data_IF_536950328552
#
_entry.id   IF_536950328552
#
_cell.length_a   1.000
_cell.length_b   1.000
_cell.length_c   1.000
_cell.angle_alpha   90.00
_cell.angle_beta   90.00
_cell.angle_gamma   90.00
#
_symmetry.space_group_name_H-M   'P 1'
#
loop_
_entity.id
_entity.type
_entity.pdbx_description
1 polymer ?
#
# COMPACT_ATOMS: atom_id res chain seq x y z
N UNK A 1 -17.92 -6.21 15.67
CA UNK A 1 -17.21 -6.06 14.52
C UNK A 1 -17.83 -5.05 13.52
N UNK A 2 -17.30 -4.44 13.38
CA UNK A 2 -17.50 -2.75 12.74
C UNK A 2 -18.00 -3.46 10.94
N UNK A 3 -18.65 -2.56 10.44
CA UNK A 3 -18.87 -3.13 9.01
C UNK A 3 -17.94 -2.57 8.29
N UNK A 4 -17.76 -3.06 6.79
CA UNK A 4 -16.58 -2.36 6.01
C UNK A 4 -16.31 -1.49 5.40
N UNK A 5 -17.67 -0.52 5.82
CA UNK A 5 -18.30 1.20 5.57
C UNK A 5 -17.63 2.17 6.33
N UNK A 6 -18.14 1.31 8.16
CA UNK A 6 -17.43 1.99 9.33
C UNK A 6 -15.86 1.84 8.96
N UNK A 7 -15.67 0.91 8.93
CA UNK A 7 -13.79 0.83 8.78
C UNK A 7 -13.15 1.34 7.82
N UNK A 8 -13.97 1.59 6.32
CA UNK A 8 -13.40 2.70 5.67
C UNK A 8 -13.74 3.87 6.11
N UNK A 9 -14.37 4.24 6.72
CA UNK A 9 -14.78 5.53 7.29
C UNK A 9 -13.66 6.32 7.85
N UNK A 10 -13.23 4.92 8.99
CA UNK A 10 -11.61 5.61 9.76
C UNK A 10 -11.17 5.46 9.11
N UNK A 11 -10.40 4.65 7.95
CA UNK A 11 -9.49 4.64 7.14
C UNK A 11 -9.27 6.16 6.28
N UNK A 12 -10.28 6.60 5.89
CA UNK A 12 -10.31 7.97 5.08
C UNK A 12 -10.06 8.70 5.65
N UNK A 13 -10.74 8.86 7.17
CA UNK A 13 -10.09 10.03 7.99
C UNK A 13 -8.54 9.74 9.08
N UNK A 14 -8.12 8.78 8.99
CA UNK A 14 -7.03 8.90 9.30
C UNK A 14 -5.89 9.21 8.02
N UNK A 15 -6.08 8.83 6.78
CA UNK A 15 -5.14 9.43 5.70
C UNK A 15 -5.41 10.59 5.20
N UNK A 16 -6.39 10.95 5.74
CA UNK A 16 -6.95 12.42 5.38
C UNK A 16 -5.86 13.47 6.61
N UNK A 17 -5.54 12.99 7.80
CA UNK A 17 -5.52 13.83 8.87
C UNK A 17 -3.96 13.34 9.01
N UNK A 18 -3.28 12.11 7.97
CA UNK A 18 -1.91 11.82 8.32
C UNK A 18 -0.98 12.90 8.30
N UNK A 19 -0.08 13.17 9.25
CA UNK A 19 1.03 13.70 9.13
C UNK A 19 1.95 13.47 8.15
N UNK A 20 2.74 13.75 7.54
CA UNK A 20 3.56 13.61 6.47
C UNK A 20 4.98 14.70 7.31
N UNK A 21 6.05 14.10 6.85
CA UNK A 21 7.41 14.72 7.41
C UNK A 21 7.20 15.59 6.84
N UNK A 22 7.80 17.44 7.94
CA UNK A 22 7.87 18.46 7.20
C UNK A 22 8.87 18.84 6.53
N UNK A 23 10.04 18.05 6.26
CA UNK A 23 11.28 17.63 4.91
C UNK A 23 10.45 18.03 3.63
N UNK A 24 9.12 17.29 3.60
CA UNK A 24 9.00 16.83 2.16
C UNK A 24 8.01 18.24 1.68
N UNK A 25 7.96 19.17 2.60
CA UNK A 25 7.64 20.45 1.94
C UNK A 25 6.28 20.50 1.43
N UNK A 26 6.45 21.51 -0.14
CA UNK A 26 5.54 21.46 -0.90
C UNK A 26 5.29 19.96 -1.90
N UNK A 27 5.72 19.00 -1.48
CA UNK A 27 6.08 17.64 -1.93
C UNK A 27 4.65 17.00 -1.89
N UNK A 28 3.98 16.76 -0.55
CA UNK A 28 3.16 16.74 0.21
C UNK A 28 1.61 17.24 -0.38
N UNK A 29 1.46 17.93 -1.49
CA UNK A 29 0.59 18.13 -2.18
C UNK A 29 0.23 16.78 -3.32
N UNK A 30 1.63 16.32 -3.57
CA UNK A 30 1.19 14.84 -4.87
C UNK A 30 1.04 14.07 -4.31
N UNK A 31 1.30 13.29 -2.68
CA UNK A 31 1.39 12.74 -1.88
C UNK A 31 0.10 12.57 -1.26
N UNK A 32 -0.72 13.92 -0.88
CA UNK A 32 -1.79 13.70 -0.61
C UNK A 32 -3.38 13.77 -1.99
N UNK A 33 -2.43 14.06 -3.16
CA UNK A 33 -3.62 14.15 -4.61
C UNK A 33 -3.72 12.61 -4.50
N UNK A 34 -2.66 11.99 -4.69
CA UNK A 34 -2.35 10.20 -5.03
C UNK A 34 -3.22 9.41 -4.14
N UNK A 35 -2.98 10.03 -2.87
CA UNK A 35 -3.78 9.22 -1.69
C UNK A 35 -4.82 9.53 -1.22
N UNK A 36 -5.75 10.96 -1.59
CA UNK A 36 -6.95 10.67 -1.34
C UNK A 36 -7.66 10.96 -2.60
N UNK A 37 -6.87 10.71 -3.28
CA UNK A 37 -7.52 10.30 -4.86
C UNK A 37 -8.91 9.78 -5.12
N UNK A 38 -9.58 9.21 -3.68
CA UNK A 38 -10.25 7.61 -3.94
C UNK A 38 -9.74 6.53 -3.96
N UNK A 39 -10.67 5.32 -3.96
CA UNK A 39 -10.57 3.98 -3.55
C UNK A 39 -11.45 3.36 -3.08
N UNK A 40 -11.26 2.02 -3.27
CA UNK A 40 -12.46 1.15 -2.04
C UNK A 40 -11.64 0.79 -0.56
N UNK A 41 -10.44 1.21 -0.82
CA UNK A 41 -9.20 0.56 0.29
C UNK A 41 -9.84 -0.50 1.05
N UNK A 42 -9.78 -1.84 0.45
CA UNK A 42 -9.79 -3.11 0.35
C UNK A 42 -8.86 -3.21 1.52
N UNK A 43 -7.48 -3.25 1.24
CA UNK A 43 -6.29 -3.58 1.58
C UNK A 43 -6.21 -2.73 3.23
N UNK A 44 -6.30 -1.52 3.31
CA UNK A 44 -6.77 -1.26 4.96
C UNK A 44 -7.95 -2.07 5.79
N UNK A 45 -8.82 -1.82 4.93
CA UNK A 45 -10.25 -1.85 6.22
C UNK A 45 -9.99 -4.41 6.41
N UNK A 46 -9.30 -4.63 5.08
CA UNK A 46 -8.84 -6.26 5.28
C UNK A 46 -7.96 -5.86 6.60
N UNK A 47 -6.49 -5.17 6.41
CA UNK A 47 -5.91 -5.32 7.82
C UNK A 47 -6.67 -4.96 9.33
N UNK A 48 -7.55 -3.62 9.05
CA UNK A 48 -8.96 -3.32 10.64
C UNK A 48 -9.61 -4.71 10.53
N UNK A 49 -10.29 -5.22 9.84
CA UNK A 49 -11.19 -6.61 9.83
C UNK A 49 -10.30 -7.74 10.58
N UNK A 50 -9.48 -8.06 10.39
CA UNK A 50 -8.15 -8.41 10.53
C UNK A 50 -7.76 -8.64 12.47
N UNK A 51 -7.50 -7.63 12.27
CA UNK A 51 -7.29 -7.14 13.63
C UNK A 51 -8.60 -7.71 14.84
N UNK A 52 -9.62 -6.90 14.62
CA UNK A 52 -10.60 -6.65 15.60
C UNK A 52 -11.53 -8.44 15.27
N UNK A 53 -10.56 -9.56 14.61
CA UNK A 53 -11.06 -10.53 14.57
C UNK A 53 -10.17 -11.28 15.57
N UNK A 54 -8.87 -10.57 15.80
CA UNK A 54 -8.31 -10.99 16.75
C UNK A 54 -8.24 -10.19 18.16
N UNK A 55 -9.21 -9.76 18.39
CA UNK A 55 -9.79 -8.88 19.50
C UNK A 55 -8.87 -7.49 19.43
N UNK A 56 -8.09 -6.89 18.62
CA UNK A 56 -7.69 -5.60 18.44
C UNK A 56 -8.38 -4.34 18.28
N UNK A 57 -8.11 -2.89 18.77
CA UNK A 57 -8.87 -2.04 18.31
C UNK A 57 -8.69 -1.74 16.87
N UNK A 58 -9.09 -0.60 16.12
CA UNK A 58 -8.75 -0.19 15.06
C UNK A 58 -7.79 0.49 15.08
N UNK A 59 -7.87 1.43 16.34
CA UNK A 59 -6.37 2.74 16.52
C UNK A 59 -5.21 1.69 16.47
N UNK A 60 -5.10 0.51 17.23
CA UNK A 60 -3.59 -0.38 17.11
C UNK A 60 -3.55 -0.80 15.57
N UNK A 61 -4.63 -0.68 14.59
CA UNK A 61 -3.89 -1.50 13.30
C UNK A 61 -3.60 -0.16 12.35
N UNK A 62 -4.46 0.87 12.80
CA UNK A 62 -4.27 2.14 12.14
C UNK A 62 -2.72 2.22 11.11
N UNK A 63 -1.70 2.72 11.97
CA UNK A 63 -0.58 2.72 11.42
C UNK A 63 0.08 1.37 10.41
N UNK A 64 -0.30 0.46 10.25
CA UNK A 64 0.19 -0.47 9.93
C UNK A 64 -1.36 -0.28 8.61
N UNK A 65 -2.06 -0.49 8.29
CA UNK A 65 -3.50 -0.41 7.91
C UNK A 65 -2.74 0.99 6.78
N UNK A 66 -2.85 1.97 6.72
CA UNK A 66 -2.09 3.36 6.09
C UNK A 66 -1.08 2.54 5.70
N UNK A 67 0.11 2.12 5.74
CA UNK A 67 0.93 2.00 5.58
C UNK A 67 0.47 0.80 4.29
N UNK A 68 0.16 0.23 4.50
CA UNK A 68 -0.75 -0.75 3.29
C UNK A 68 -1.61 0.15 2.04
N UNK A 69 -1.75 0.90 2.39
CA UNK A 69 -2.64 2.23 1.50
C UNK A 69 -1.74 3.31 0.80
N UNK A 70 -0.47 3.21 1.76
CA UNK A 70 0.37 4.23 1.05
C UNK A 70 1.49 3.39 0.20
N UNK A 71 1.71 2.08 0.26
CA UNK A 71 2.58 1.50 -0.37
C UNK A 71 1.67 1.05 -1.60
N UNK A 72 0.29 0.76 -1.46
CA UNK A 72 -0.37 0.46 -2.81
C UNK A 72 -0.31 1.76 -3.69
N UNK A 73 -0.85 2.98 -3.11
CA UNK A 73 -0.06 4.39 -3.67
C UNK A 73 0.86 4.49 -4.52
N UNK A 74 1.88 4.22 -3.51
CA UNK A 74 3.18 4.54 -4.36
C UNK A 74 3.14 3.29 -5.66
N UNK A 75 2.67 2.13 -5.56
CA UNK A 75 2.94 1.45 -6.62
C UNK A 75 1.72 1.94 -7.91
N UNK A 76 1.06 2.52 -7.72
CA UNK A 76 0.15 3.43 -8.85
C UNK A 76 0.47 4.45 -9.35
N UNK A 77 1.13 5.46 -8.34
CA UNK A 77 2.17 6.77 -8.70
C UNK A 77 3.40 6.21 -9.60
N UNK A 78 3.83 5.08 -9.44
CA UNK A 78 4.89 5.16 -10.26
C UNK A 78 4.49 4.26 -11.41
N UNK A 79 3.50 3.22 -11.44
CA UNK A 79 3.07 2.59 -12.72
C UNK A 79 2.57 3.48 -13.89
N UNK A 80 1.97 4.52 -13.30
CA UNK A 80 1.39 5.46 -14.27
C UNK A 80 2.45 6.48 -15.16
N UNK A 81 3.69 6.05 -14.45
CA UNK A 81 4.42 6.92 -15.04
C UNK A 81 4.94 6.56 -16.60
N UNK A 82 5.36 7.68 -17.88
CA UNK A 82 5.80 7.32 -19.08
C UNK A 82 6.91 5.76 -19.30
N UNK A 83 7.25 5.66 -18.43
CA UNK A 83 8.44 4.67 -18.54
C UNK A 83 7.84 3.56 -18.15
N UNK A 84 6.31 2.89 -17.67
CA UNK A 84 5.92 2.40 -17.02
C UNK A 84 4.45 1.89 -18.38
N UNK A 85 3.49 2.18 -17.43
CA UNK A 85 2.40 1.57 -18.24
C UNK A 85 1.89 2.91 -18.82
N UNK A 86 2.05 3.85 -18.81
CA UNK A 86 1.97 5.62 -19.26
C UNK A 86 0.48 6.15 -19.40
N UNK A 87 -0.16 5.88 -18.23
CA UNK A 87 -1.84 6.07 -17.79
C UNK A 87 -1.76 7.86 -17.78
N UNK A 88 -2.45 8.35 -18.97
CA UNK A 88 -2.13 9.83 -18.32
C UNK A 88 -3.30 10.18 -17.08
N UNK A 89 -4.80 9.10 -16.98
CA UNK A 89 -5.73 9.28 -15.71
C UNK A 89 -5.68 8.23 -14.74
N UNK A 90 -5.56 8.04 -13.81
CA UNK A 90 -6.04 7.56 -12.85
C UNK A 90 -7.22 7.74 -11.92
N UNK A 91 -7.87 6.74 -11.69
CA UNK A 91 -9.74 7.09 -11.05
C UNK A 91 -10.67 7.89 -12.00
N UNK A 92 -9.97 8.14 -13.04
CA UNK A 92 -10.77 9.45 -13.86
C UNK A 92 -9.95 11.03 -13.56
N UNK A 93 -9.34 10.96 -12.80
CA UNK A 93 -8.13 12.21 -12.56
C UNK A 93 -7.33 11.95 -13.33
N UNK A 94 -6.21 13.12 -13.92
CA UNK A 94 -4.81 13.11 -14.14
C UNK A 94 -3.91 12.63 -13.58
N UNK A 95 -3.60 11.52 -13.83
CA UNK A 95 -2.44 10.86 -13.23
C UNK A 95 -1.38 12.06 -12.41
N UNK A 96 -0.40 11.50 -11.57
CA UNK A 96 0.55 12.27 -10.95
C UNK A 96 1.46 13.30 -11.64
N UNK A 97 1.90 12.29 -12.97
CA UNK A 97 2.99 12.81 -13.57
C UNK A 97 2.58 13.65 -14.81
N UNK A 98 0.96 13.62 -14.70
CA UNK A 98 0.64 14.46 -15.80
C UNK A 98 0.43 15.85 -14.92
N UNK A 99 0.10 15.80 -13.64
CA UNK A 99 -0.47 17.26 -12.96
C UNK A 99 0.89 17.71 -12.67
N UNK A 100 1.89 17.11 -12.06
CA UNK A 100 3.16 18.01 -11.32
C UNK A 100 4.14 17.38 -11.94
N UNK A 101 4.46 16.91 -13.11
CA UNK A 101 5.63 16.34 -13.80
C UNK A 101 6.36 15.16 -13.27
N UNK A 102 7.17 14.31 -14.37
CA UNK A 102 7.62 12.95 -13.73
C UNK A 102 8.99 13.05 -12.40
N UNK A 103 9.30 14.03 -12.55
CA UNK A 103 10.14 14.52 -11.64
C UNK A 103 9.34 14.10 -10.24
N UNK A 104 8.38 15.04 -10.25
CA UNK A 104 7.63 15.00 -8.88
C UNK A 104 7.13 13.89 -8.87
N UNK A 105 6.48 13.03 -9.21
CA UNK A 105 5.36 11.72 -9.35
C UNK A 105 6.82 11.05 -8.73
N UNK A 106 7.90 10.71 -9.56
CA UNK A 106 8.71 9.50 -8.73
C UNK A 106 9.41 10.23 -7.54
N UNK A 107 9.46 11.18 -6.93
CA UNK A 107 9.65 11.88 -5.59
C UNK A 107 8.53 11.38 -4.96
N UNK A 108 7.16 11.45 -5.05
CA UNK A 108 5.92 11.18 -4.25
C UNK A 108 5.88 9.92 -4.33
N UNK A 109 6.21 9.00 -5.03
CA UNK A 109 6.02 7.91 -4.97
C UNK A 109 6.96 7.19 -4.29
N UNK A 110 8.39 7.61 -3.43
CA UNK A 110 9.57 7.87 -2.99
C UNK A 110 8.80 7.64 -1.67
N UNK A 111 8.35 9.08 -1.59
CA UNK A 111 8.12 9.41 0.13
C UNK A 111 6.85 8.59 0.70
N UNK A 112 5.82 8.21 -0.28
CA UNK A 112 5.11 7.89 -0.38
C UNK A 112 5.05 6.39 0.46
N UNK A 113 6.37 5.85 -0.22
CA UNK A 113 7.31 4.26 0.25
C UNK A 113 7.80 4.72 1.79
N UNK A 114 8.45 5.72 1.73
CA UNK A 114 9.03 5.86 2.71
C UNK A 114 8.51 5.92 4.12
N UNK A 115 7.67 7.01 3.61
CA UNK A 115 6.41 6.67 4.94
C UNK A 115 5.62 6.19 5.38
N UNK A 116 5.39 4.99 4.20
CA UNK A 116 4.78 3.87 5.22
C UNK A 116 5.40 3.03 5.87
N UNK A 117 7.23 3.07 5.74
CA UNK A 117 7.99 2.41 6.90
C UNK A 117 8.01 2.89 8.00
N UNK A 118 7.79 4.55 8.08
CA UNK A 118 7.94 4.98 9.10
C UNK A 118 6.81 4.86 10.09
N UNK A 119 5.39 4.91 9.30
CA UNK A 119 4.28 4.29 10.36
C UNK A 119 4.62 2.95 10.89
N UNK A 120 5.08 1.67 10.11
CA UNK A 120 5.44 0.67 10.44
C UNK A 120 6.34 0.26 11.52
N UNK A 121 7.30 1.09 11.26
CA UNK A 121 8.19 1.47 12.73
C UNK A 121 8.07 1.44 13.69
N UNK A 122 6.74 2.50 13.51
CA UNK A 122 5.75 2.91 15.07
C UNK A 122 6.31 1.61 16.37
N UNK A 123 5.52 0.66 15.90
CA UNK A 123 5.56 -0.58 16.60
C UNK A 123 6.57 -0.73 17.27
N UNK A 124 6.27 -1.64 18.43
CA UNK A 124 7.63 -2.06 19.70
C UNK A 124 8.15 -3.20 18.59
N UNK A 125 7.52 -3.65 17.77
CA UNK A 125 7.96 -5.26 17.23
C UNK A 125 8.10 -4.79 16.16
N UNK A 126 9.20 -5.45 15.24
CA UNK A 126 10.15 -5.08 13.51
C UNK A 126 9.09 -5.94 12.34
N UNK A 127 8.28 -6.66 13.38
CA UNK A 127 7.63 -7.63 12.48
C UNK A 127 6.97 -7.30 11.49
N UNK A 128 5.81 -5.98 11.63
CA UNK A 128 4.57 -5.19 10.67
C UNK A 128 5.68 -4.73 9.83
N UNK A 129 6.61 -4.36 9.57
CA UNK A 129 7.52 -4.12 8.96
C UNK A 129 8.25 -4.77 8.17
N UNK A 130 8.96 -5.67 8.91
CA UNK A 130 9.24 -6.84 8.03
C UNK A 130 8.44 -7.93 6.67
N UNK A 131 6.87 -7.98 7.27
CA UNK A 131 5.86 -8.07 6.67
C UNK A 131 5.45 -7.02 5.25
N UNK A 132 5.55 -5.88 5.68
CA UNK A 132 5.44 -4.83 4.36
C UNK A 132 6.84 -4.96 3.78
N UNK A 133 7.56 -4.85 3.92
CA UNK A 133 8.77 -5.18 3.26
C UNK A 133 8.71 -5.92 2.00
N UNK A 134 8.55 -7.64 2.61
CA UNK A 134 8.26 -9.22 1.94
C UNK A 134 7.11 -8.32 0.84
N UNK A 135 6.61 -8.24 1.06
CA UNK A 135 5.52 -7.88 0.19
C UNK A 135 5.57 -7.08 -0.65
N UNK A 136 6.03 -5.61 -0.56
CA UNK A 136 6.74 -4.50 -1.57
C UNK A 136 7.92 -5.23 -2.48
N UNK A 137 8.61 -5.95 -2.23
CA UNK A 137 9.93 -6.86 -2.88
C UNK A 137 8.92 -7.60 -3.52
N UNK A 138 7.75 -8.46 -3.04
CA UNK A 138 7.23 -9.13 -4.20
C UNK A 138 6.50 -8.60 -5.21
N UNK A 139 5.70 -7.56 -4.48
CA UNK A 139 4.86 -6.71 -5.52
C UNK A 139 5.86 -5.56 -6.66
N UNK A 140 7.42 -5.40 -6.56
CA UNK A 140 8.29 -4.75 -7.47
C UNK A 140 8.54 -5.84 -7.92
N UNK A 141 8.70 -7.43 -7.63
CA UNK A 141 9.71 -8.48 -8.53
C UNK A 141 7.93 -8.55 -9.53
N UNK A 142 6.53 -8.61 -9.53
CA UNK A 142 5.98 -8.60 -10.19
C UNK A 142 5.99 -7.50 -11.43
N UNK A 143 5.78 -6.82 -10.42
CA UNK A 143 5.76 -5.27 -11.73
C UNK A 143 7.06 -5.70 -12.41
N UNK A 144 8.21 -5.73 -12.12
CA UNK A 144 9.41 -6.39 -13.13
C UNK A 144 9.25 -7.50 -13.99
N UNK A 145 8.90 -8.21 -13.50
CA UNK A 145 8.18 -9.34 -14.88
C UNK A 145 6.65 -9.15 -15.61
N UNK A 146 5.67 -8.02 -15.60
CA UNK A 146 5.01 -7.52 -16.32
C UNK A 146 5.67 -6.79 -17.12
N UNK A 147 6.39 -5.89 -16.92
CA UNK A 147 7.16 -5.02 -18.10
C UNK A 147 8.08 -5.37 -18.85
N UNK A 148 8.75 -6.92 -18.39
CA UNK A 148 9.77 -7.40 -19.17
C UNK A 148 9.35 -8.84 -20.13
N UNK A 149 8.07 -9.04 -19.64
CA UNK A 149 7.82 -10.30 -20.46
C UNK A 149 6.72 -10.09 -21.76
N UNK A 150 6.45 -8.37 -21.77
CA UNK A 150 5.28 -7.96 -22.98
C UNK A 150 4.33 -8.55 -22.75
N UNK A 151 3.27 -9.54 -21.65
CA UNK A 151 2.40 -9.96 -21.60
C UNK A 151 1.96 -11.48 -22.54
N UNK A 152 3.51 -12.14 -22.71
CA UNK A 152 3.47 -13.15 -23.41
C UNK A 152 4.16 -14.49 -22.31
N UNK A 153 2.87 -14.62 -21.22
CA UNK A 153 3.13 -15.07 -20.56
C UNK A 153 2.08 -16.55 -20.20
N UNK A 154 2.53 -17.85 -20.30
CA UNK A 154 1.68 -19.25 -20.63
C UNK A 154 0.50 -18.68 -19.09
N UNK A 155 -0.58 -19.58 -18.62
CA UNK A 155 -1.18 -19.17 -17.67
C UNK A 155 -0.87 -19.58 -16.09
N UNK A 156 0.19 -20.22 -16.05
CA UNK A 156 1.34 -20.59 -15.09
C UNK A 156 1.94 -19.44 -14.74
N UNK A 157 2.47 -18.84 -15.80
CA UNK A 157 3.33 -17.66 -15.46
C UNK A 157 2.39 -16.30 -15.02
N UNK A 158 1.38 -16.32 -15.84
CA UNK A 158 0.18 -15.22 -15.32
C UNK A 158 -0.32 -15.47 -14.19
N UNK A 159 -0.78 -16.54 -13.38
CA UNK A 159 -1.04 -16.65 -12.53
C UNK A 159 0.28 -16.70 -11.00
N UNK A 160 1.23 -16.80 -11.17
CA UNK A 160 2.82 -16.28 -10.78
C UNK A 160 2.63 -14.83 -10.58
N UNK A 161 2.57 -13.97 -12.25
CA UNK A 161 2.62 -12.30 -12.30
C UNK A 161 1.87 -11.87 -11.42
N UNK A 162 0.31 -12.54 -11.24
CA UNK A 162 -0.61 -11.75 -10.18
C UNK A 162 -0.58 -12.21 -8.73
N UNK A 163 0.05 -13.37 -8.29
CA UNK A 163 0.57 -13.44 -6.84
C UNK A 163 1.36 -12.76 -6.37
N UNK A 164 2.85 -12.62 -7.02
CA UNK A 164 3.37 -11.32 -7.17
C UNK A 164 3.04 -10.05 -6.71
N UNK A 165 2.31 -9.52 -8.05
CA UNK A 165 2.11 -8.36 -8.28
C UNK A 165 1.14 -7.53 -7.48
N UNK A 166 -0.11 -8.37 -6.69
CA UNK A 166 -1.33 -8.22 -6.18
C UNK A 166 -1.20 -8.94 -4.91
N UNK A 167 -0.98 -10.56 -5.13
CA UNK A 167 -1.35 -11.24 -3.89
C UNK A 167 -0.44 -10.94 -2.80
N UNK A 168 0.86 -10.70 -3.02
CA UNK A 168 1.87 -10.84 -1.79
C UNK A 168 1.37 -9.00 -1.17
N UNK A 169 0.48 -8.25 -1.46
CA UNK A 169 0.10 -7.00 -0.70
C UNK A 169 -1.07 -7.25 0.21
N UNK A 170 -2.04 -8.03 -1.00
CA UNK A 170 -3.20 -8.37 0.13
C UNK A 170 -2.71 -9.71 1.10
N UNK A 171 -1.97 -10.67 1.24
CA UNK A 171 -1.34 -11.62 2.60
C UNK A 171 -1.31 -10.29 3.28
N UNK A 172 -0.42 -9.31 3.11
CA UNK A 172 0.15 -8.38 4.33
C UNK A 172 -0.56 -7.80 4.77
N UNK A 173 -1.64 -7.67 4.30
CA UNK A 173 -3.02 -7.00 5.27
C UNK A 173 -3.28 -8.19 6.21
N UNK A 174 -3.19 -9.36 6.09
CA UNK A 174 -3.69 -10.34 6.88
C UNK A 174 -2.27 -10.46 8.00
N UNK A 175 -1.19 -10.50 7.34
CA UNK A 175 -0.05 -11.16 7.73
C UNK A 175 0.67 -10.01 8.83
N UNK A 176 0.28 -8.93 8.42
CA UNK A 176 0.83 -7.34 9.00
C UNK A 176 -0.10 -7.21 10.47
N UNK A 177 -1.37 -7.89 10.11
CA UNK A 177 -2.13 -7.59 11.36
C UNK A 177 -2.14 -8.65 12.42
N UNK A 178 -1.84 -9.86 11.97
CA UNK A 178 -1.48 -10.74 13.04
C UNK A 178 0.16 -10.61 13.53
N UNK A 179 0.93 -9.53 12.95
CA UNK A 179 2.01 -9.53 13.66
C UNK A 179 1.75 -8.02 14.69
N UNK A 180 1.23 -7.34 14.42
CA UNK A 180 0.27 -6.73 15.32
C UNK A 180 -0.24 -6.91 16.55
N UNK A 181 -0.63 -7.80 16.28
CA UNK A 181 -2.25 -8.72 17.16
C UNK A 181 -0.95 -9.56 18.20
N UNK A 182 0.67 -9.78 17.74
CA UNK A 182 1.27 -10.46 18.11
C UNK A 182 1.60 -12.07 18.43
N UNK A 183 0.59 -12.27 16.95
CA UNK A 183 0.81 -13.74 16.33
C UNK A 183 1.79 -14.64 16.48
N UNK A 184 2.51 -15.55 16.55
CA UNK A 184 3.59 -16.18 16.24
C UNK A 184 3.91 -15.92 14.76
N UNK A 185 5.31 -15.95 13.94
CA UNK A 185 5.49 -15.84 12.77
C UNK A 185 4.86 -17.30 12.11
N UNK A 186 5.08 -18.65 13.28
CA UNK A 186 4.97 -19.98 12.60
C UNK A 186 3.13 -19.91 12.47
N UNK A 187 2.66 -19.47 13.00
CA UNK A 187 1.03 -19.36 13.35
C UNK A 187 0.44 -18.93 11.86
N UNK A 188 1.17 -17.63 10.90
CA UNK A 188 0.54 -16.55 10.02
C UNK A 188 0.84 -17.25 9.08
N UNK A 189 1.52 -18.70 9.24
CA UNK A 189 1.82 -19.03 7.71
C UNK A 189 1.24 -20.44 7.48
N UNK A 190 0.13 -20.70 8.30
CA UNK A 190 -0.51 -21.84 8.40
C UNK A 190 -1.90 -22.07 7.37
#
# INVERSE_FOLDING_TARGET
MKTVDELRQIVDEELAELPFAAELGELEDALRYSLLGGGKRIRPVLCLATGEALGREPGELLPAACALELVHTFSLVHDDLPALDDDELRRGQPSAHVRFGEGVAILAGDALLTEAFRLVLSYPSPEPARELALATLGMIGGQYVDVTTNGDLGPEGLAELHQLKTGRLLRACVTCATAVAGVSPSERGA
#
